data_IF_514903523927
#
_entry.id   IF_514903523927
#
_cell.length_a   1.000
_cell.length_b   1.000
_cell.length_c   1.000
_cell.angle_alpha   90.00
_cell.angle_beta   90.00
_cell.angle_gamma   90.00
#
_symmetry.space_group_name_H-M   'P 1'
#
loop_
_entity.id
_entity.type
_entity.pdbx_description
1 polymer ?
#
# COMPACT_ATOMS: atom_id res chain seq x y z
N UNK A 1 -3.57 -14.92 5.93
CA UNK A 1 -2.70 -14.26 7.27
C UNK A 1 -3.34 -14.90 8.56
N UNK A 2 -3.19 -15.50 9.58
CA UNK A 2 -3.21 -16.45 10.92
C UNK A 2 -3.04 -15.90 12.17
N UNK A 3 -3.61 -15.83 13.09
CA UNK A 3 -3.80 -14.98 14.38
C UNK A 3 -2.36 -15.20 15.05
N UNK A 4 -1.79 -13.83 15.65
CA UNK A 4 -0.49 -14.28 16.19
C UNK A 4 -0.67 -14.48 17.66
N UNK A 5 -0.06 -15.88 18.05
CA UNK A 5 0.25 -15.77 19.09
C UNK A 5 0.72 -15.44 20.18
N UNK A 6 0.20 -15.00 21.46
CA UNK A 6 1.07 -14.11 22.28
C UNK A 6 0.27 -12.72 21.56
N UNK A 7 -0.20 -12.26 20.90
CA UNK A 7 -0.47 -11.25 20.60
C UNK A 7 -1.95 -10.84 20.99
N UNK A 8 -2.27 -9.34 20.62
CA UNK A 8 -4.06 -9.14 20.56
C UNK A 8 -4.67 -9.79 19.75
N UNK A 9 -6.31 -9.70 19.42
CA UNK A 9 -6.95 -10.35 19.51
C UNK A 9 -7.17 -9.94 17.22
N UNK A 10 -6.98 -8.63 17.14
CA UNK A 10 -6.48 -8.29 15.90
C UNK A 10 -5.70 -8.57 14.86
N UNK A 11 -4.68 -9.13 15.95
CA UNK A 11 -2.73 -9.10 15.58
C UNK A 11 -2.85 -10.40 14.73
N UNK A 12 -2.68 -10.29 13.58
CA UNK A 12 -1.67 -11.24 13.02
C UNK A 12 -0.43 -11.65 11.95
N UNK A 13 -0.18 -12.87 11.50
CA UNK A 13 1.10 -12.94 10.67
C UNK A 13 0.61 -13.02 9.60
N UNK A 14 1.63 -12.52 8.37
CA UNK A 14 1.70 -13.46 7.18
C UNK A 14 2.26 -14.88 7.04
N UNK A 15 1.62 -15.77 7.05
CA UNK A 15 2.29 -16.75 6.12
C UNK A 15 2.63 -17.22 4.60
N UNK A 16 3.94 -18.20 5.07
CA UNK A 16 3.93 -18.53 3.50
C UNK A 16 5.39 -18.63 3.28
N UNK A 17 6.50 -18.56 3.52
CA UNK A 17 8.01 -18.44 3.87
C UNK A 17 8.19 -19.65 3.34
N UNK A 18 8.15 -20.90 4.14
CA UNK A 18 8.52 -22.09 3.58
C UNK A 18 8.47 -22.79 2.49
N UNK A 19 9.11 -22.59 1.61
CA UNK A 19 9.12 -23.23 -0.09
C UNK A 19 9.23 -21.83 -0.55
N UNK A 20 9.12 -20.79 -0.22
CA UNK A 20 9.08 -19.74 -0.62
C UNK A 20 10.24 -19.44 -2.10
N UNK A 21 11.50 -19.85 -1.55
CA UNK A 21 12.78 -19.51 -2.55
C UNK A 21 12.60 -20.34 -3.67
N UNK A 22 11.85 -21.84 -3.75
CA UNK A 22 11.89 -22.69 -5.08
C UNK A 22 10.31 -22.27 -5.68
N UNK A 23 9.27 -21.79 -4.60
CA UNK A 23 8.22 -21.42 -5.34
C UNK A 23 9.02 -19.57 -6.59
N UNK A 24 9.50 -18.57 -6.00
CA UNK A 24 9.74 -17.81 -6.72
C UNK A 24 11.06 -17.98 -7.53
N UNK A 25 11.36 -19.13 -7.71
CA UNK A 25 12.32 -19.40 -8.75
C UNK A 25 11.37 -19.60 -9.77
N UNK A 26 10.40 -20.70 -9.87
CA UNK A 26 9.43 -21.28 -10.85
C UNK A 26 9.06 -20.32 -11.04
N UNK A 27 8.43 -19.14 -10.47
CA UNK A 27 7.50 -17.59 -10.97
C UNK A 27 8.43 -17.18 -12.22
N UNK A 28 9.90 -16.75 -11.69
CA UNK A 28 10.62 -16.37 -12.32
C UNK A 28 11.00 -17.02 -13.83
N UNK A 29 10.77 -18.40 -13.98
CA UNK A 29 11.02 -18.81 -14.92
C UNK A 29 9.24 -18.99 -15.71
N UNK A 30 8.30 -18.73 -15.24
CA UNK A 30 6.94 -18.79 -16.04
C UNK A 30 6.91 -16.63 -16.43
N UNK A 31 8.28 -16.16 -15.94
CA UNK A 31 8.42 -14.70 -16.43
C UNK A 31 7.67 -13.96 -15.34
N UNK A 32 7.45 -14.14 -13.83
CA UNK A 32 7.60 -13.19 -13.33
C UNK A 32 8.41 -12.30 -12.80
N UNK A 33 8.79 -10.55 -12.94
CA UNK A 33 9.41 -9.94 -12.52
C UNK A 33 9.54 -9.35 -11.30
N UNK A 34 8.63 -9.39 -10.76
CA UNK A 34 7.87 -8.40 -8.91
C UNK A 34 7.19 -9.98 -7.96
N UNK A 35 7.78 -9.56 -6.61
CA UNK A 35 5.96 -10.28 -6.02
C UNK A 35 5.41 -9.60 -5.00
N UNK A 36 4.60 -9.82 -4.31
CA UNK A 36 3.94 -9.28 -3.36
C UNK A 36 3.47 -9.71 -2.12
N UNK A 37 3.91 -9.21 -1.24
CA UNK A 37 3.70 -9.80 -0.16
C UNK A 37 3.25 -8.69 1.45
N UNK A 38 1.85 -9.16 1.53
CA UNK A 38 0.86 -8.18 2.50
C UNK A 38 0.95 -8.53 4.12
N UNK A 39 1.30 -7.72 4.77
CA UNK A 39 0.96 -7.89 6.34
C UNK A 39 -0.01 -6.74 6.27
N UNK A 40 -0.63 -6.85 7.43
CA UNK A 40 -1.94 -5.88 8.09
C UNK A 40 -1.71 -5.82 9.26
N UNK A 41 -1.88 -4.69 9.43
CA UNK A 41 -1.55 -4.26 11.07
C UNK A 41 -2.95 -3.28 11.76
N UNK A 42 -3.32 -3.29 12.66
CA UNK A 42 -4.52 -2.04 12.90
C UNK A 42 -4.42 -1.47 14.11
N UNK A 43 -5.21 -0.05 14.19
CA UNK A 43 -4.96 1.10 15.13
C UNK A 43 -6.45 0.56 15.79
N UNK A 44 -6.19 0.06 16.95
CA UNK A 44 -7.12 0.30 18.54
C UNK A 44 -7.14 0.68 19.80
N UNK A 45 -7.90 0.77 20.40
CA UNK A 45 -7.71 1.98 21.49
C UNK A 45 -7.32 0.91 22.86
N UNK A 46 -6.86 -0.47 22.39
CA UNK A 46 -6.08 -1.40 23.22
C UNK A 46 -5.05 -1.50 22.80
N UNK A 47 -4.20 -0.91 22.41
CA UNK A 47 -2.73 -0.34 22.04
C UNK A 47 -2.61 -0.84 20.80
N UNK A 48 -3.32 -1.44 20.09
CA UNK A 48 -2.37 -2.01 18.44
C UNK A 48 -1.84 -1.13 17.52
N UNK A 49 -1.26 -1.43 16.87
CA UNK A 49 -0.67 -2.60 16.66
C UNK A 49 0.76 -2.35 17.60
N UNK A 50 0.78 -3.80 18.56
CA UNK A 50 1.72 -3.85 19.69
C UNK A 50 3.15 -4.12 18.91
N UNK A 51 4.29 -3.86 19.98
CA UNK A 51 5.44 -4.22 19.61
C UNK A 51 5.71 -5.80 18.98
N UNK A 52 5.36 -6.74 19.62
CA UNK A 52 4.99 -7.75 19.12
C UNK A 52 4.92 -7.83 17.58
N UNK A 53 3.40 -7.68 16.93
CA UNK A 53 3.01 -7.26 15.80
C UNK A 53 3.82 -6.63 15.03
N UNK A 54 4.17 -5.50 15.30
CA UNK A 54 5.35 -4.67 14.34
C UNK A 54 6.51 -5.78 13.84
N UNK A 55 7.05 -6.14 15.12
CA UNK A 55 8.33 -6.99 14.79
C UNK A 55 8.04 -8.23 13.70
N UNK A 56 7.21 -9.02 14.31
CA UNK A 56 6.63 -9.55 13.30
C UNK A 56 6.52 -9.77 11.93
N UNK A 57 5.69 -9.02 11.84
CA UNK A 57 4.89 -8.75 10.28
C UNK A 57 6.11 -7.81 9.67
N UNK A 58 7.09 -7.26 10.41
CA UNK A 58 8.65 -6.52 9.77
C UNK A 58 9.58 -7.47 9.63
N UNK A 59 9.78 -8.38 10.73
CA UNK A 59 10.90 -9.74 9.78
C UNK A 59 10.44 -10.46 9.13
N UNK A 60 8.82 -10.78 9.06
CA UNK A 60 8.18 -11.65 7.77
C UNK A 60 8.43 -10.70 6.63
N UNK A 61 8.33 -9.95 6.57
CA UNK A 61 8.14 -8.48 5.03
C UNK A 61 9.91 -8.84 4.86
N UNK A 62 10.66 -8.80 5.72
CA UNK A 62 12.48 -8.53 5.29
C UNK A 62 12.71 -9.95 5.02
N UNK A 63 12.25 -11.09 5.36
CA UNK A 63 13.11 -12.29 5.22
C UNK A 63 11.88 -12.73 3.83
N UNK A 64 10.56 -12.27 2.75
CA UNK A 64 10.03 -12.44 2.23
C UNK A 64 10.94 -11.75 1.04
N UNK A 65 11.44 -10.40 1.18
CA UNK A 65 12.60 -9.39 0.40
C UNK A 65 13.54 -10.21 -0.26
N UNK A 66 14.25 -10.49 1.12
CA UNK A 66 15.24 -11.10 0.43
C UNK A 66 15.74 -12.37 -0.34
N UNK A 67 14.30 -13.24 0.10
CA UNK A 67 14.13 -14.86 -0.74
C UNK A 67 13.63 -14.41 -1.75
N UNK A 68 12.93 -13.39 -2.38
CA UNK A 68 12.56 -13.60 -3.58
C UNK A 68 13.22 -12.47 -4.71
N UNK A 69 14.67 -12.04 -3.71
CA UNK A 69 15.68 -11.54 -4.45
C UNK A 69 16.84 -12.44 -5.17
N UNK A 70 16.70 -13.42 -4.42
CA UNK A 70 17.43 -14.62 -4.10
C UNK A 70 17.02 -14.90 -5.81
N UNK A 71 16.00 -14.94 -6.25
CA UNK A 71 15.46 -15.43 -7.10
C UNK A 71 15.08 -15.04 -8.38
N UNK A 72 15.96 -13.37 -8.49
CA UNK A 72 15.62 -12.46 -9.33
C UNK A 72 14.16 -11.78 -9.16
N UNK A 73 13.57 -11.59 -8.29
CA UNK A 73 12.05 -10.88 -8.04
C UNK A 73 12.43 -9.47 -7.12
N UNK A 74 12.06 -8.40 -8.28
CA UNK A 74 11.33 -7.25 -6.70
C UNK A 74 10.58 -7.35 -6.08
N UNK A 75 10.98 -7.99 -4.83
CA UNK A 75 9.88 -7.28 -4.02
C UNK A 75 8.96 -6.47 -3.66
N UNK A 76 7.62 -6.03 -3.54
CA UNK A 76 6.69 -5.36 -3.57
C UNK A 76 6.58 -5.51 -1.50
N UNK A 77 6.99 -4.94 -0.64
CA UNK A 77 6.91 -4.90 0.65
C UNK A 77 5.53 -4.01 0.86
N UNK A 78 4.39 -4.64 1.08
CA UNK A 78 3.21 -4.06 1.78
C UNK A 78 3.01 -4.35 3.15
N UNK A 79 3.55 -3.12 4.07
CA UNK A 79 2.94 -3.49 5.43
C UNK A 79 1.77 -2.29 5.57
N UNK A 80 0.38 -2.79 5.19
CA UNK A 80 -1.09 -2.15 5.35
C UNK A 80 -1.26 -1.78 6.60
N UNK A 81 -1.18 -0.55 7.09
CA UNK A 81 -2.18 0.01 8.39
C UNK A 81 -3.45 0.05 8.04
N UNK A 82 -4.44 -1.12 8.87
CA UNK A 82 -6.08 -0.64 8.14
C UNK A 82 -6.68 -0.04 8.68
N UNK A 83 -7.54 0.58 7.71
CA UNK A 83 -8.54 1.71 8.25
C UNK A 83 -9.60 2.02 8.92
N UNK A 84 -9.81 0.21 9.53
CA UNK A 84 -10.90 0.01 10.82
C UNK A 84 -10.62 1.28 12.18
N UNK A 85 -11.96 1.77 12.62
CA UNK A 85 -11.58 2.25 13.79
C UNK A 85 -11.70 3.80 13.45
N UNK A 86 -11.78 4.28 14.96
CA UNK A 86 -12.27 5.95 14.68
C UNK A 86 -11.24 6.69 15.30
N UNK A 87 -9.76 5.97 14.77
CA UNK A 87 -8.90 6.97 15.17
C UNK A 87 -8.50 7.98 13.98
N UNK A 88 -7.50 9.04 14.56
CA UNK A 88 -7.08 10.49 13.73
C UNK A 88 -6.42 9.82 12.60
N UNK A 89 -6.37 10.77 11.40
CA UNK A 89 -5.23 10.56 10.33
C UNK A 89 -3.63 10.98 11.39
N UNK A 90 -3.97 11.81 12.38
CA UNK A 90 -2.26 11.86 12.95
C UNK A 90 -2.25 10.70 14.05
N UNK A 91 -3.16 9.66 14.45
CA UNK A 91 -2.77 8.21 14.77
C UNK A 91 -2.35 7.18 13.62
N UNK A 92 -2.68 7.29 12.45
CA UNK A 92 -2.48 6.83 11.45
C UNK A 92 -1.23 6.79 11.22
N UNK A 93 -0.23 8.57 10.98
CA UNK A 93 0.73 8.81 10.73
C UNK A 93 1.60 8.35 12.15
N UNK A 94 1.24 8.34 12.80
CA UNK A 94 2.35 7.64 13.94
C UNK A 94 2.78 6.40 13.69
N UNK A 95 1.52 5.51 13.58
CA UNK A 95 1.29 3.89 13.32
C UNK A 95 2.11 3.82 12.23
N UNK A 96 1.90 4.26 10.88
CA UNK A 96 2.70 4.45 9.58
C UNK A 96 4.06 4.48 10.22
N UNK A 97 4.71 5.66 10.54
CA UNK A 97 5.79 6.17 10.57
C UNK A 97 6.52 4.99 11.70
N UNK A 98 5.86 4.42 12.69
CA UNK A 98 6.83 3.07 13.72
C UNK A 98 6.98 1.70 12.93
N UNK A 99 5.82 1.70 12.28
CA UNK A 99 5.61 0.48 10.99
C UNK A 99 6.53 0.27 10.20
N UNK A 100 6.75 1.59 9.55
CA UNK A 100 7.67 1.92 8.25
C UNK A 100 9.38 1.72 8.75
N UNK A 101 9.65 2.30 9.71
CA UNK A 101 10.74 2.00 10.71
C UNK A 101 11.49 0.89 10.68
N UNK A 102 10.48 0.09 11.28
CA UNK A 102 11.40 -1.38 11.83
C UNK A 102 11.55 -1.81 10.50
N UNK A 103 10.62 -2.26 9.37
CA UNK A 103 10.48 -2.77 8.60
C UNK A 103 11.47 -2.04 7.59
N UNK A 104 11.97 -1.31 7.64
CA UNK A 104 13.20 -0.72 7.10
C UNK A 104 14.88 -1.31 7.54
N UNK A 105 14.31 -1.73 9.21
CA UNK A 105 15.64 -1.86 10.22
C UNK A 105 15.77 -3.44 10.00
N UNK A 106 13.91 -4.07 9.85
CA UNK A 106 14.59 -5.46 9.16
C UNK A 106 14.86 -6.12 8.15
N UNK A 107 14.43 -5.21 7.14
CA UNK A 107 15.22 -5.04 5.47
C UNK A 107 16.67 -4.78 5.60
N UNK A 108 17.49 -4.10 6.25
CA UNK A 108 18.44 -3.53 6.61
C UNK A 108 19.71 -5.07 7.19
N UNK A 109 18.99 -5.40 8.02
CA UNK A 109 19.21 -6.79 9.18
C UNK A 109 19.61 -7.87 8.20
N UNK A 110 18.62 -8.14 7.16
CA UNK A 110 18.31 -9.54 6.24
C UNK A 110 19.05 -9.25 5.38
N UNK A 111 19.73 -7.66 4.49
CA UNK A 111 20.61 -7.59 3.54
C UNK A 111 19.94 -7.34 2.49
N UNK A 112 18.53 -6.89 2.34
CA UNK A 112 17.69 -6.85 1.55
C UNK A 112 18.42 -5.19 0.85
N UNK A 113 18.21 -5.53 -0.60
CA UNK A 113 18.93 -4.13 -1.58
C UNK A 113 17.34 -3.06 -1.92
N UNK A 114 17.27 -2.41 -1.12
CA UNK A 114 16.56 -1.18 -1.05
C UNK A 114 16.38 -1.01 -2.50
N UNK A 115 17.23 -0.73 -3.63
CA UNK A 115 17.08 -0.37 -4.71
C UNK A 115 16.37 -0.98 -5.59
N UNK A 116 16.18 -2.52 -5.14
CA UNK A 116 15.73 -3.35 -6.08
C UNK A 116 14.34 -3.41 -5.15
N UNK A 117 13.73 -2.97 -4.54
CA UNK A 117 12.46 -3.05 -3.99
C UNK A 117 11.65 -2.10 -3.99
N UNK A 118 10.09 -2.33 -4.11
CA UNK A 118 8.80 -1.30 -4.09
C UNK A 118 8.53 -1.29 -2.64
N UNK A 119 7.86 -0.11 -2.20
CA UNK A 119 6.96 -0.22 -0.54
C UNK A 119 5.57 -0.12 -1.29
N UNK A 120 4.71 -1.03 -0.99
CA UNK A 120 3.10 -0.65 -1.47
C UNK A 120 2.60 -0.21 0.36
N UNK A 121 2.66 0.92 1.01
CA UNK A 121 1.38 1.25 2.13
C UNK A 121 0.51 1.56 1.66
N UNK A 122 -0.17 1.90 3.15
CA UNK A 122 -1.72 3.00 2.74
C UNK A 122 -1.36 3.83 2.90
N UNK A 123 -2.49 4.91 1.96
CA UNK A 123 -2.62 6.37 2.50
C UNK A 123 -2.52 6.55 3.84
N UNK A 124 -2.24 7.81 4.46
CA UNK A 124 -2.23 8.26 5.59
C UNK A 124 -3.63 9.03 5.84
N UNK A 125 -4.46 8.31 5.73
CA UNK A 125 -6.27 8.44 6.40
C UNK A 125 -6.38 7.89 7.65
N UNK A 126 -7.34 9.05 7.77
CA UNK A 126 -8.25 8.73 9.29
C UNK A 126 -8.86 7.11 9.63
N UNK A 127 -9.19 7.00 10.59
CA UNK A 127 -10.32 5.63 10.55
C UNK A 127 -11.43 5.65 10.22
N UNK A 128 -11.95 5.01 9.56
CA UNK A 128 -13.36 4.92 8.74
C UNK A 128 -14.44 5.27 9.36
N UNK A 129 -14.46 5.18 10.82
CA UNK A 129 -15.42 5.70 12.02
C UNK A 129 -15.23 6.84 12.30
N UNK A 130 -13.87 7.53 12.43
CA UNK A 130 -14.08 8.81 12.51
C UNK A 130 -14.72 9.79 12.48
N UNK A 131 -15.47 10.73 12.81
CA UNK A 131 -16.31 11.72 12.02
C UNK A 131 -15.60 13.18 11.06
N UNK A 132 -14.38 13.46 11.81
CA UNK A 132 -13.80 14.55 11.38
C UNK A 132 -13.56 13.65 9.83
N UNK A 133 -14.09 14.94 8.41
CA UNK A 133 -13.53 14.96 7.36
C UNK A 133 -11.96 15.21 6.91
N UNK A 134 -11.64 14.94 6.09
CA UNK A 134 -9.91 15.46 5.73
C UNK A 134 -9.79 15.74 4.23
N UNK A 135 -9.88 16.76 4.07
CA UNK A 135 -9.57 17.26 3.00
C UNK A 135 -7.95 16.42 2.29
N UNK A 136 -7.89 16.75 1.02
CA UNK A 136 -7.27 15.88 0.01
C UNK A 136 -6.03 16.01 0.26
N UNK A 137 -5.38 17.76 0.76
CA UNK A 137 -4.69 18.06 0.86
C UNK A 137 -3.83 17.72 2.01
N UNK A 138 -4.59 17.54 3.17
CA UNK A 138 -4.47 17.37 4.04
C UNK A 138 -3.50 15.89 4.00
N UNK A 139 -4.49 14.75 3.47
CA UNK A 139 -4.10 13.86 3.50
C UNK A 139 -2.80 13.35 2.93
N UNK A 140 -2.88 14.36 1.65
CA UNK A 140 -1.83 14.39 0.60
C UNK A 140 -0.40 14.17 1.75
N UNK A 141 -0.42 16.02 2.02
CA UNK A 141 0.54 16.56 3.07
C UNK A 141 1.20 15.87 4.54
N UNK A 142 0.05 14.57 5.13
CA UNK A 142 0.35 13.72 5.58
C UNK A 142 1.13 12.86 5.60
N UNK A 143 0.92 12.11 4.41
CA UNK A 143 1.18 10.96 3.19
C UNK A 143 2.46 11.20 3.22
N UNK A 144 3.04 11.96 2.54
CA UNK A 144 4.08 12.72 2.07
C UNK A 144 5.52 12.56 3.45
N UNK A 145 4.46 13.52 3.85
CA UNK A 145 5.53 13.83 5.31
C UNK A 145 5.96 12.64 6.44
N UNK A 146 4.93 11.31 6.44
CA UNK A 146 5.33 10.46 6.97
C UNK A 146 6.29 9.35 6.40
N UNK A 147 6.04 9.59 4.33
CA UNK A 147 7.05 8.93 3.62
C UNK A 147 8.47 9.05 4.31
N UNK A 148 8.22 10.88 4.15
CA UNK A 148 9.91 11.64 4.02
C UNK A 148 10.57 11.00 5.55
N UNK A 149 9.95 11.07 6.65
CA UNK A 149 10.25 10.30 8.00
C UNK A 149 10.80 9.13 8.30
N UNK A 150 10.49 7.87 7.46
CA UNK A 150 10.48 6.66 7.43
C UNK A 150 11.02 5.90 6.53
N UNK A 151 11.03 6.48 5.25
CA UNK A 151 11.54 5.42 3.81
C UNK A 151 12.89 5.69 3.60
N UNK A 152 13.55 5.22 3.49
CA UNK A 152 15.17 5.48 2.99
C UNK A 152 14.82 6.29 1.58
N UNK A 153 15.86 7.04 0.75
CA UNK A 153 15.85 7.63 -0.31
C UNK A 153 16.32 6.37 -1.21
N UNK A 154 17.04 5.65 -0.97
CA UNK A 154 17.50 4.31 -1.81
C UNK A 154 16.17 3.75 -2.14
N UNK A 155 15.16 3.62 -1.54
CA UNK A 155 13.37 2.96 -2.28
C UNK A 155 13.81 3.60 -3.88
N UNK A 156 12.99 2.88 -4.62
CA UNK A 156 13.29 3.67 -6.13
C UNK A 156 11.61 4.50 -6.09
N UNK A 157 10.75 3.64 -5.59
CA UNK A 157 9.05 3.94 -5.59
C UNK A 157 8.45 3.72 -4.27
N UNK A 158 7.25 4.29 -4.55
CA UNK A 158 6.01 3.86 -3.37
C UNK A 158 4.79 3.45 -4.32
N UNK A 159 4.25 2.66 -4.44
CA UNK A 159 2.89 1.88 -5.31
C UNK A 159 2.08 1.77 -4.09
N UNK A 160 1.04 3.48 -3.95
CA UNK A 160 0.17 3.08 -2.93
C UNK A 160 -1.65 1.70 -3.21
N UNK A 161 -1.61 1.37 -2.07
CA UNK A 161 -2.97 0.67 -2.26
C UNK A 161 -3.95 1.57 -1.89
N UNK A 162 -5.05 1.51 -2.24
CA UNK A 162 -6.01 2.27 -2.28
C UNK A 162 -6.90 1.81 -0.78
N UNK A 163 -6.79 0.90 0.16
CA UNK A 163 -7.48 0.12 0.71
C UNK A 163 -8.78 -0.24 0.60
N UNK A 164 -9.77 -0.02 1.57
CA UNK A 164 -10.90 0.98 1.50
C UNK A 164 -11.13 2.23 0.89
N UNK A 165 -10.69 3.19 0.27
CA UNK A 165 -11.30 4.11 -0.80
C UNK A 165 -11.82 3.75 -1.87
N UNK A 166 -12.85 4.71 -2.04
CA UNK A 166 -13.66 4.52 -3.28
C UNK A 166 -12.62 5.31 -4.30
N UNK A 167 -13.03 4.89 -5.64
CA UNK A 167 -12.56 4.86 -7.06
C UNK A 167 -11.75 6.18 -7.06
N UNK A 168 -12.89 7.14 -6.47
CA UNK A 168 -12.46 9.07 -7.05
C UNK A 168 -11.20 9.75 -5.90
N UNK A 169 -11.74 9.17 -4.72
CA UNK A 169 -10.57 10.04 -3.57
C UNK A 169 -9.51 9.37 -3.70
N UNK A 170 -9.34 7.57 -4.12
CA UNK A 170 -7.93 7.65 -4.64
C UNK A 170 -7.52 8.22 -5.50
N UNK A 171 -7.87 8.05 -7.07
CA UNK A 171 -7.04 9.23 -7.65
C UNK A 171 -6.70 10.66 -7.25
N UNK A 172 -7.71 11.16 -6.77
CA UNK A 172 -7.84 12.86 -6.39
C UNK A 172 -6.39 12.77 -4.91
N UNK A 173 -6.19 11.68 -4.08
CA UNK A 173 -5.16 11.72 -3.27
C UNK A 173 -3.83 11.25 -3.84
N UNK A 174 -4.04 10.33 -4.90
CA UNK A 174 -2.63 10.40 -5.76
C UNK A 174 -2.18 11.62 -6.42
N UNK A 175 -3.11 12.13 -6.64
CA UNK A 175 -2.95 13.58 -7.58
C UNK A 175 -2.34 14.60 -6.78
N UNK A 176 -3.07 14.75 -5.53
CA UNK A 176 -2.33 16.37 -4.46
C UNK A 176 -1.25 15.59 -4.22
N UNK A 177 -0.59 14.54 -3.82
CA UNK A 177 0.88 14.24 -3.31
C UNK A 177 1.77 14.29 -4.50
N UNK A 178 1.44 14.36 -5.94
CA UNK A 178 2.07 14.38 -7.61
C UNK A 178 2.20 15.77 -7.25
N UNK A 179 1.07 16.63 -6.89
CA UNK A 179 1.37 18.00 -6.73
C UNK A 179 2.39 18.33 -5.81
N UNK A 180 2.58 17.76 -5.15
CA UNK A 180 3.38 18.64 -3.88
C UNK A 180 5.22 18.69 -4.46
N UNK A 181 5.96 19.71 -4.71
CA UNK A 181 6.44 20.44 -4.94
C UNK A 181 8.01 20.10 -4.26
N UNK A 182 8.38 20.05 -3.32
CA UNK A 182 9.48 19.59 -2.37
C UNK A 182 8.69 18.13 -1.71
N UNK A 183 9.32 17.23 -2.21
CA UNK A 183 8.88 15.74 -1.73
C UNK A 183 10.80 15.09 -2.43
N UNK A 184 10.58 13.75 -1.24
CA UNK A 184 11.71 12.66 -1.76
C UNK A 184 11.33 12.46 -3.24
N UNK A 185 13.06 11.55 -3.90
CA UNK A 185 13.24 11.34 -4.93
C UNK A 185 12.05 10.12 -5.54
N UNK A 186 11.02 9.92 -4.61
CA UNK A 186 10.71 8.39 -5.05
C UNK A 186 9.52 8.94 -5.68
N UNK A 187 9.31 7.86 -6.75
CA UNK A 187 8.36 7.90 -7.78
C UNK A 187 7.29 7.32 -6.84
N UNK A 188 5.91 8.22 -6.91
CA UNK A 188 4.59 7.92 -6.18
C UNK A 188 3.72 7.55 -7.14
N UNK A 189 3.62 6.04 -6.93
CA UNK A 189 2.39 5.35 -8.20
C UNK A 189 1.53 4.97 -7.25
N UNK A 190 0.44 3.97 -7.80
CA UNK A 190 -0.60 3.47 -7.60
C UNK A 190 -0.26 1.60 -7.63
N UNK A 191 -1.13 0.80 -6.67
CA UNK A 191 -1.03 -0.34 -6.98
C UNK A 191 -2.56 -0.72 -6.15
N UNK A 192 -3.41 -0.61 -7.45
CA UNK A 192 -4.51 -0.58 -6.93
C UNK A 192 -5.80 -2.04 -7.29
N UNK A 193 -6.45 -2.02 -6.49
CA UNK A 193 -7.04 -3.85 -6.76
C UNK A 193 -8.68 -2.51 -7.14
N UNK A 194 -9.49 -2.82 -5.91
CA UNK A 194 -10.45 -1.70 -5.58
C UNK A 194 -10.98 -0.88 -6.74
N UNK A 195 -10.26 0.37 -6.43
CA UNK A 195 -10.07 1.39 -6.94
C UNK A 195 -9.96 1.62 -8.51
N UNK A 196 -9.43 0.57 -9.24
CA UNK A 196 -9.50 0.43 -10.59
C UNK A 196 -10.57 -0.46 -11.26
N UNK A 197 -11.09 -1.46 -10.40
CA UNK A 197 -11.77 -2.61 -10.82
C UNK A 197 -13.19 -2.32 -10.57
N UNK A 198 -13.38 -1.84 -9.20
CA UNK A 198 -15.08 -2.14 -9.00
C UNK A 198 -15.81 -1.43 -9.91
N UNK A 199 -16.05 0.03 -10.37
CA UNK A 199 -16.71 0.40 -11.51
C UNK A 199 -16.72 -0.20 -13.02
N UNK A 200 -15.69 -1.22 -13.16
CA UNK A 200 -15.03 -1.94 -14.46
C UNK A 200 -16.03 -3.08 -13.80
N UNK A 201 -16.19 -4.04 -12.64
CA UNK A 201 -17.25 -5.22 -12.64
C UNK A 201 -18.04 -5.08 -12.63
N UNK A 202 -18.52 -4.16 -12.39
CA UNK A 202 -20.03 -3.21 -12.15
C UNK A 202 -21.01 -3.31 -13.63
N UNK A 203 -20.15 -2.51 -14.15
CA UNK A 203 -20.31 -2.24 -16.05
C UNK A 203 -20.61 -3.53 -16.89
N UNK A 204 -19.25 -4.74 -15.87
CA UNK A 204 -19.13 -5.87 -16.92
C UNK A 204 -20.38 -6.80 -16.82
N UNK A 205 -20.48 -6.75 -15.70
CA UNK A 205 -21.91 -7.52 -14.77
C UNK A 205 -22.26 -9.09 -14.94
N UNK A 206 -20.58 -9.87 -15.89
CA UNK A 206 -20.64 -10.67 -16.04
C UNK A 206 -20.78 -11.56 -17.16
N UNK A 207 -20.82 -9.92 -18.19
CA UNK A 207 -21.48 -10.61 -19.93
C UNK A 207 -20.61 -9.19 -20.88
N UNK A 208 -20.78 -7.97 -20.61
CA UNK A 208 -20.83 -6.70 -21.11
C UNK A 208 -19.17 -6.54 -20.61
N UNK A 209 -18.25 -7.06 -21.97
CA UNK A 209 -16.67 -6.84 -21.78
C UNK A 209 -16.49 -5.76 -21.96
N UNK A 210 -16.98 -5.40 -23.39
CA UNK A 210 -17.17 -3.91 -23.72
C UNK A 210 -17.33 -2.76 -22.76
N UNK A 211 -18.09 -2.85 -22.18
CA UNK A 211 -18.63 -2.15 -20.92
C UNK A 211 -17.68 -1.52 -20.00
N UNK A 212 -17.58 -3.15 -19.34
CA UNK A 212 -16.15 -3.52 -17.98
C UNK A 212 -14.78 -2.91 -18.54
N UNK A 213 -14.23 -2.80 -20.10
CA UNK A 213 -13.08 -2.14 -20.59
C UNK A 213 -13.04 -0.93 -20.56
N UNK A 214 -14.53 0.04 -21.28
CA UNK A 214 -14.42 0.99 -21.39
C UNK A 214 -13.87 1.49 -19.39
N UNK A 215 -14.60 1.21 -18.79
CA UNK A 215 -14.63 1.57 -17.39
C UNK A 215 -12.93 1.53 -16.54
N UNK A 216 -12.75 0.19 -16.96
CA UNK A 216 -10.84 0.14 -16.40
C UNK A 216 -9.77 1.18 -16.91
N UNK A 217 -10.42 1.48 -18.29
CA UNK A 217 -9.58 1.89 -19.12
C UNK A 217 -9.72 3.59 -18.60
N UNK A 218 -10.93 3.86 -18.40
CA UNK A 218 -10.82 4.99 -17.38
C UNK A 218 -10.18 5.75 -16.20
N UNK A 219 -10.68 4.13 -15.27
CA UNK A 219 -9.78 4.33 -14.31
C UNK A 219 -8.57 4.23 -14.47
N UNK A 220 -7.98 3.88 -14.86
CA UNK A 220 -6.13 3.59 -15.53
C UNK A 220 -6.04 5.26 -16.38
N UNK A 221 -6.67 5.82 -17.00
CA UNK A 221 -6.44 7.18 -17.43
C UNK A 221 -6.69 7.72 -16.20
N UNK A 222 -6.88 7.74 -15.15
CA UNK A 222 -7.45 8.80 -14.17
C UNK A 222 -5.79 8.55 -12.80
N UNK A 223 -5.41 7.51 -12.99
CA UNK A 223 -4.12 7.08 -12.08
C UNK A 223 -3.32 7.19 -12.88
N UNK A 224 -3.12 7.08 -13.60
CA UNK A 224 -1.93 7.45 -14.73
C UNK A 224 -1.52 9.15 -14.66
N UNK A 225 -2.65 10.03 -15.17
CA UNK A 225 -2.47 11.61 -14.93
C UNK A 225 -2.06 11.64 -13.35
N UNK A 226 -3.13 11.30 -12.33
CA UNK A 226 -2.92 11.48 -11.16
C UNK A 226 -1.38 11.21 -10.38
N UNK A 227 -0.59 10.15 -11.25
CA UNK A 227 0.53 9.76 -10.79
C UNK A 227 1.48 11.21 -11.41
N UNK A 228 1.00 11.58 -11.87
CA UNK A 228 1.66 12.83 -12.64
C UNK A 228 1.37 14.45 -12.19
N UNK A 229 0.27 14.64 -11.29
CA UNK A 229 -0.36 15.37 -10.92
C UNK A 229 -0.82 16.23 -11.79
N UNK A 230 -1.28 15.43 -12.71
CA UNK A 230 -2.15 16.27 -14.11
C UNK A 230 -3.72 15.86 -13.66
N UNK A 231 -4.39 14.88 -13.37
CA UNK A 231 -5.38 14.46 -13.05
C UNK A 231 -6.43 15.71 -12.10
N UNK A 232 -7.87 15.26 -13.23
CA UNK A 232 -8.72 16.70 -12.80
C UNK A 232 -9.52 15.76 -12.08
N UNK A 233 -10.04 16.24 -11.37
CA UNK A 233 -11.30 15.27 -10.07
C UNK A 233 -12.66 15.68 -11.13
N UNK A 234 -13.21 14.29 -11.29
CA UNK A 234 -14.37 13.92 -11.67
C UNK A 234 -14.22 13.91 -13.73
N UNK A 235 -12.79 14.23 -14.22
CA UNK A 235 -12.49 14.06 -15.05
C UNK A 235 -12.90 12.07 -15.99
N UNK A 236 -12.55 11.45 -15.40
CA UNK A 236 -12.56 10.25 -15.44
C UNK A 236 -14.40 9.65 -15.28
N UNK A 237 -14.63 8.90 -15.16
CA UNK A 237 -15.93 8.22 -15.24
C UNK A 237 -15.76 7.40 -13.67
N UNK A 238 -16.65 7.21 -12.70
CA UNK A 238 -16.67 6.11 -11.58
C UNK A 238 -18.00 5.98 -11.11
N UNK A 239 -18.09 4.71 -10.64
CA UNK A 239 -19.59 4.52 -10.54
C UNK A 239 -19.73 4.53 -8.84
N UNK A 240 -18.99 5.23 -8.23
CA UNK A 240 -18.75 5.79 -7.02
C UNK A 240 -19.64 6.97 -6.76
N UNK A 241 -20.54 6.85 -6.55
CA UNK A 241 -21.45 8.44 -6.45
C UNK A 241 -21.68 8.57 -5.09
#
# INVERSE_FOLDING_TARGET
>A
MRPLPGANAVETLCTGLDGLLERAADYYVQGARFANWRAALQITSDGCPSDLSIRENSWGLARYARCVQESGLVPIVEPEILMDGNHSIEQTARAQERVIREVYQACLVNDVLLEGTLLKPSMTVKGTDCAKKEDPKTVASLTVRTLERSVPSSVPGITFLSGGLSEEPASVHLNEMNCIERKSRWTLVFSYGRALQHSCLKAWAGSDIAAGQKVLIARAQANSEASLGQYLAGSQPSSDE
#
